data_IF_935020843782
#
_entry.id   IF_935020843782
#
_cell.length_a   1.000
_cell.length_b   1.000
_cell.length_c   1.000
_cell.angle_alpha   90.00
_cell.angle_beta   90.00
_cell.angle_gamma   90.00
#
_symmetry.space_group_name_H-M   'P 1'
#
loop_
_entity.id
_entity.type
_entity.pdbx_description
1 polymer ?
#
# COMPACT_ATOMS: atom_id res chain seq x y z
N UNK A 1 26.72 14.57 -19.20
CA UNK A 1 25.77 14.04 -20.31
C UNK A 1 24.78 14.28 -19.58
N UNK A 2 23.80 15.06 -20.37
CA UNK A 2 22.89 15.47 -19.50
C UNK A 2 21.81 14.32 -19.74
N UNK A 3 21.68 13.78 -18.54
CA UNK A 3 20.35 12.68 -18.73
C UNK A 3 18.89 12.75 -19.27
N UNK A 4 19.33 12.08 -20.74
CA UNK A 4 17.97 11.71 -21.64
C UNK A 4 16.71 10.69 -21.17
N UNK A 5 15.81 11.58 -20.10
CA UNK A 5 15.14 10.91 -19.29
C UNK A 5 14.31 10.00 -20.10
N UNK A 6 14.31 8.77 -19.40
CA UNK A 6 13.69 7.93 -20.23
C UNK A 6 12.18 7.93 -20.44
N UNK A 7 11.20 7.50 -21.53
CA UNK A 7 9.52 7.38 -21.55
C UNK A 7 9.19 6.84 -20.10
N UNK A 8 9.87 5.82 -19.64
CA UNK A 8 9.83 5.39 -18.06
C UNK A 8 9.99 6.09 -17.26
N UNK A 9 10.86 7.08 -17.09
CA UNK A 9 11.07 7.54 -16.06
C UNK A 9 9.87 8.88 -15.89
N UNK A 10 9.81 9.53 -17.14
CA UNK A 10 8.55 10.63 -17.75
C UNK A 10 7.11 9.97 -17.19
N UNK A 11 6.61 8.40 -17.37
CA UNK A 11 5.77 7.68 -17.12
C UNK A 11 5.40 7.88 -15.40
N UNK A 12 6.56 7.68 -14.99
CA UNK A 12 6.71 7.27 -13.41
C UNK A 12 6.52 8.54 -13.04
N UNK A 13 7.14 9.95 -13.11
CA UNK A 13 6.96 11.44 -12.82
C UNK A 13 5.58 11.44 -12.85
N UNK A 14 4.63 11.10 -14.10
CA UNK A 14 3.43 11.76 -14.58
C UNK A 14 2.65 10.77 -13.41
N UNK A 15 2.35 9.22 -13.66
CA UNK A 15 1.89 9.05 -12.41
C UNK A 15 1.98 9.25 -11.14
N UNK A 16 3.12 9.85 -10.78
CA UNK A 16 3.21 10.26 -9.09
C UNK A 16 2.43 11.56 -9.29
N UNK A 17 2.76 12.65 -10.21
CA UNK A 17 1.63 13.57 -9.90
C UNK A 17 0.33 13.55 -10.07
N UNK A 18 -0.13 12.30 -10.83
CA UNK A 18 -1.80 11.84 -10.85
C UNK A 18 -1.69 11.62 -9.64
N UNK A 19 -1.05 10.52 -8.60
CA UNK A 19 -1.52 9.97 -7.44
C UNK A 19 -1.39 10.90 -5.86
N UNK A 20 -0.55 12.40 -6.23
CA UNK A 20 -0.18 13.24 -5.45
C UNK A 20 -1.75 14.34 -5.35
N UNK A 21 -2.38 14.28 -6.50
CA UNK A 21 -3.37 15.07 -6.97
C UNK A 21 -4.74 14.00 -6.24
N UNK A 22 -4.58 13.05 -5.97
CA UNK A 22 -5.64 11.92 -5.64
C UNK A 22 -5.68 11.85 -4.21
N UNK A 23 -4.40 11.59 -3.59
CA UNK A 23 -3.96 11.76 -1.97
C UNK A 23 -4.45 13.29 -1.48
N UNK A 24 -4.54 14.15 -2.34
CA UNK A 24 -5.12 15.59 -1.59
C UNK A 24 -6.54 15.30 -1.75
N UNK A 25 -6.81 14.70 -2.17
CA UNK A 25 -8.91 14.94 -2.66
C UNK A 25 -8.94 13.70 -1.78
N UNK A 26 -8.47 12.58 -1.71
CA UNK A 26 -8.56 11.66 -0.06
C UNK A 26 -7.93 12.30 1.30
N UNK A 27 -7.33 13.04 0.95
CA UNK A 27 -7.01 13.98 2.50
C UNK A 27 -8.44 14.60 2.63
N UNK A 28 -8.90 15.47 1.94
CA UNK A 28 -10.35 16.25 2.07
C UNK A 28 -11.09 15.34 2.23
N UNK A 29 -11.83 14.30 1.92
CA UNK A 29 -12.55 13.12 1.87
C UNK A 29 -12.28 12.70 3.87
N UNK A 30 -11.45 12.64 3.63
CA UNK A 30 -10.86 12.13 5.48
C UNK A 30 -11.47 13.22 6.76
N UNK A 31 -10.66 14.18 5.89
CA UNK A 31 -11.21 15.46 6.71
C UNK A 31 -12.73 16.13 7.13
N UNK A 32 -12.94 15.86 5.60
CA UNK A 32 -14.77 15.90 5.79
C UNK A 32 -15.37 15.03 6.68
N UNK A 33 -15.20 13.64 6.57
CA UNK A 33 -15.40 12.54 7.71
C UNK A 33 -15.09 12.69 9.30
N UNK A 34 -14.59 13.95 9.23
CA UNK A 34 -13.79 14.29 10.82
C UNK A 34 -12.50 13.69 11.31
N UNK A 35 -11.33 13.38 10.89
CA UNK A 35 -10.22 13.01 11.12
C UNK A 35 -9.28 13.70 11.53
N UNK A 36 -8.12 13.69 12.66
CA UNK A 36 -7.72 14.23 12.77
C UNK A 36 -6.40 14.50 12.17
N UNK A 37 -5.90 15.39 12.02
CA UNK A 37 -4.49 15.88 11.25
C UNK A 37 -3.56 14.88 11.20
N UNK A 38 -3.10 14.32 12.37
CA UNK A 38 -2.38 13.56 12.20
C UNK A 38 -2.50 11.77 11.97
N UNK A 39 -3.65 11.60 11.99
CA UNK A 39 -4.81 10.69 11.72
C UNK A 39 -4.42 10.36 10.04
N UNK A 40 -4.75 11.37 9.24
CA UNK A 40 -4.79 12.22 7.49
C UNK A 40 -3.68 11.85 7.07
N UNK A 41 -2.56 12.43 7.64
CA UNK A 41 -1.11 12.42 7.62
C UNK A 41 -0.55 11.07 7.40
N UNK A 42 -0.87 9.89 8.44
CA UNK A 42 -0.37 8.74 8.44
C UNK A 42 -1.05 7.78 7.48
N UNK A 43 -2.67 8.13 6.95
CA UNK A 43 -3.13 7.29 5.88
C UNK A 43 -2.47 7.83 4.42
N UNK A 44 -2.12 9.10 4.67
CA UNK A 44 -1.55 9.78 3.51
C UNK A 44 0.15 8.89 3.07
N UNK A 45 0.41 9.07 4.02
CA UNK A 45 1.86 8.58 4.12
C UNK A 45 2.09 6.78 3.88
N UNK A 46 1.25 6.56 4.09
CA UNK A 46 1.51 4.65 3.77
C UNK A 46 0.26 4.68 2.25
N UNK A 47 -0.42 5.33 2.10
CA UNK A 47 -1.02 5.13 0.58
C UNK A 47 0.15 5.74 -0.48
N UNK A 48 1.02 6.45 0.39
CA UNK A 48 2.27 7.06 -0.70
C UNK A 48 2.85 6.21 -1.36
N UNK A 49 3.07 5.26 -0.18
CA UNK A 49 4.15 4.13 -0.04
C UNK A 49 4.02 2.94 -0.95
N UNK A 50 2.74 2.98 -0.82
CA UNK A 50 1.48 2.01 -1.90
C UNK A 50 1.78 2.53 -3.57
N UNK A 51 1.28 3.55 -3.63
CA UNK A 51 1.02 3.83 -4.78
C UNK A 51 2.33 4.57 -5.81
N UNK A 52 2.89 4.81 -4.80
CA UNK A 52 4.53 5.40 -5.47
C UNK A 52 5.77 5.01 -5.31
N UNK A 53 5.54 3.23 -4.68
CA UNK A 53 6.90 2.89 -4.16
C UNK A 53 6.26 1.27 -4.69
N UNK A 54 5.54 0.78 -3.99
CA UNK A 54 5.13 -0.47 -4.49
C UNK A 54 4.33 -0.60 -5.78
N UNK A 55 3.66 0.09 -6.08
CA UNK A 55 2.78 -0.33 -7.31
C UNK A 55 4.06 -0.10 -8.57
N UNK A 56 4.66 1.36 -8.52
CA UNK A 56 5.52 1.34 -9.90
C UNK A 56 6.63 0.82 -9.92
N UNK A 57 7.28 0.07 -8.85
CA UNK A 57 8.12 -1.24 -8.50
C UNK A 57 7.66 -2.42 -8.99
N UNK A 58 6.03 -2.56 -8.80
CA UNK A 58 5.51 -3.76 -9.72
C UNK A 58 5.34 -3.73 -10.94
N UNK A 59 4.81 -2.87 -11.28
CA UNK A 59 4.73 -2.67 -12.58
C UNK A 59 4.49 -1.07 -12.79
N UNK A 60 3.84 -0.21 -14.23
CA UNK A 60 3.11 0.93 -14.18
C UNK A 60 1.85 0.73 -13.54
N UNK A 61 1.49 0.22 -12.68
CA UNK A 61 0.17 0.42 -12.30
C UNK A 61 -0.99 1.39 -11.61
N UNK A 62 -1.97 2.03 -12.29
CA UNK A 62 -2.77 2.97 -11.67
C UNK A 62 -3.59 2.30 -10.19
N UNK A 63 -3.64 3.14 -9.23
CA UNK A 63 -4.39 3.17 -8.00
C UNK A 63 -5.86 2.03 -8.21
N UNK A 64 -6.51 2.48 -9.09
CA UNK A 64 -7.24 1.56 -9.59
C UNK A 64 -6.92 -0.17 -10.19
N UNK A 65 -5.76 0.07 -10.79
CA UNK A 65 -5.13 -1.61 -11.29
C UNK A 65 -4.79 -2.28 -9.59
N UNK A 66 -4.45 -1.32 -8.55
CA UNK A 66 -3.69 -1.52 -7.36
C UNK A 66 -4.71 -2.29 -6.57
N UNK A 67 -5.80 -1.89 -6.88
CA UNK A 67 -6.95 -2.89 -5.54
C UNK A 67 -6.66 -4.36 -5.44
N UNK A 68 -6.28 -5.38 -6.69
CA UNK A 68 -5.65 -6.27 -6.82
C UNK A 68 -4.60 -7.05 -6.04
N UNK A 69 -3.73 -5.77 -5.70
CA UNK A 69 -2.29 -5.85 -5.42
C UNK A 69 -2.19 -5.91 -3.72
N UNK A 70 -2.75 -5.46 -3.28
CA UNK A 70 -2.43 -4.94 -1.85
C UNK A 70 -2.53 -6.53 -1.04
N UNK A 71 -3.23 -7.40 -1.20
CA UNK A 71 -2.53 -8.83 -0.90
C UNK A 71 -0.93 -9.41 -0.93
N UNK A 72 -0.69 -8.90 -1.99
CA UNK A 72 0.48 -8.66 -2.31
C UNK A 72 2.18 -7.98 -1.57
N UNK A 73 0.85 -6.53 -1.61
CA UNK A 73 1.51 -5.92 -0.69
C UNK A 73 1.90 -5.70 0.72
N UNK A 74 1.07 -6.46 1.40
CA UNK A 74 0.50 -6.16 3.26
C UNK A 74 1.44 -8.24 2.94
N UNK A 75 1.23 -8.80 2.57
CA UNK A 75 1.41 -10.39 2.72
C UNK A 75 3.18 -10.86 2.50
N UNK A 76 3.62 -10.20 1.62
CA UNK A 76 4.98 -10.53 1.13
C UNK A 76 5.78 -8.77 0.68
N UNK A 77 5.51 -7.99 -0.12
CA UNK A 77 6.54 -6.87 -0.49
C UNK A 77 6.49 -6.09 0.69
N UNK A 78 6.02 -5.58 1.22
CA UNK A 78 6.04 -4.94 2.74
C UNK A 78 6.30 -5.29 3.67
N UNK A 79 6.75 -6.80 3.89
CA UNK A 79 7.25 -7.24 5.00
C UNK A 79 8.79 -7.58 4.35
N UNK A 80 9.23 -7.43 3.43
CA UNK A 80 10.29 -8.21 2.86
C UNK A 80 11.35 -6.28 2.54
N UNK A 81 10.38 -5.37 2.22
CA UNK A 81 11.13 -4.53 1.69
C UNK A 81 10.96 -3.04 2.58
N UNK A 82 10.01 -3.42 3.51
CA UNK A 82 9.91 -2.21 4.45
C UNK A 82 11.04 -2.52 5.87
N UNK A 83 11.72 -2.14 5.97
CA UNK A 83 12.65 -1.56 7.11
C UNK A 83 11.93 -1.59 8.53
N UNK A 84 10.72 -1.23 8.07
CA UNK A 84 9.69 -0.83 9.20
C UNK A 84 8.82 -1.35 9.18
N UNK A 85 8.73 -2.80 8.21
CA UNK A 85 7.62 -3.87 8.75
C UNK A 85 7.68 -4.27 10.04
N UNK A 86 6.41 -4.22 10.82
CA UNK A 86 5.75 -4.98 12.03
C UNK A 86 4.53 -5.57 12.20
N UNK A 87 3.64 -5.43 12.85
CA UNK A 87 2.42 -5.79 13.45
C UNK A 87 1.53 -4.82 13.40
N UNK A 88 2.49 -3.49 13.64
CA UNK A 88 1.35 -2.58 13.96
C UNK A 88 1.31 -2.01 12.66
N UNK A 89 2.69 -1.81 11.80
CA UNK A 89 2.28 -0.82 10.79
C UNK A 89 1.99 -2.05 9.44
N UNK A 90 1.63 -3.15 9.47
CA UNK A 90 0.49 -3.65 8.36
C UNK A 90 -0.59 -3.66 8.76
N UNK A 91 -1.33 -3.95 10.14
CA UNK A 91 -2.25 -3.34 10.51
C UNK A 91 -2.44 -1.72 9.67
N UNK A 92 -1.23 -0.79 10.14
CA UNK A 92 -2.06 0.68 9.53
C UNK A 92 -2.08 0.73 7.98
N UNK A 93 -1.06 -0.18 7.06
CA UNK A 93 -1.01 0.04 5.93
C UNK A 93 -2.73 -0.80 5.43
N UNK A 94 -2.96 -1.66 6.18
CA UNK A 94 -4.79 -2.34 6.06
C UNK A 94 -5.68 -1.37 5.90
N UNK A 95 -5.86 -1.03 7.37
CA UNK A 95 -6.69 0.38 7.39
C UNK A 95 -6.51 1.57 6.71
N UNK A 96 -5.34 2.02 5.99
CA UNK A 96 -5.51 3.07 5.19
C UNK A 96 -5.72 2.39 3.80
N UNK A 97 -5.50 1.62 3.07
CA UNK A 97 -6.03 0.99 1.85
C UNK A 97 -7.35 0.45 1.90
N UNK A 98 -7.79 -0.21 2.80
CA UNK A 98 -8.97 -0.27 3.34
C UNK A 98 -10.17 1.21 2.85
N UNK A 99 -9.57 2.43 3.41
CA UNK A 99 -10.19 3.45 3.37
C UNK A 99 -9.98 4.13 2.28
N UNK A 100 -8.76 4.12 1.82
CA UNK A 100 -8.78 4.66 0.21
C UNK A 100 -9.20 3.77 -0.71
N UNK A 101 -9.83 2.73 -0.65
CA UNK A 101 -10.33 2.02 -1.82
C UNK A 101 -12.36 2.33 -1.25
N UNK A 102 -12.39 2.33 -0.20
CA UNK A 102 -14.18 2.85 -0.02
C UNK A 102 -14.42 4.57 -0.39
N UNK A 103 -12.52 5.15 -0.62
CA UNK A 103 -13.09 6.66 -1.45
C UNK A 103 -13.14 6.26 -2.37
N UNK A 104 -12.44 5.56 -3.47
CA UNK A 104 -12.55 5.40 -4.78
C UNK A 104 -13.57 4.75 -4.82
N UNK A 105 -14.32 3.47 -4.26
CA UNK A 105 -15.29 2.89 -4.94
C UNK A 105 -16.46 4.21 -4.29
N UNK A 106 -16.51 4.61 -4.04
CA UNK A 106 -17.49 6.26 -3.59
C UNK A 106 -17.61 7.07 -4.43
N UNK A 107 -16.41 7.42 -5.15
CA UNK A 107 -16.41 8.06 -6.73
C UNK A 107 -16.41 7.10 -8.08
N UNK A 108 -16.93 6.06 -7.67
CA UNK A 108 -16.90 5.12 -8.85
C UNK A 108 -16.05 5.01 -9.74
N UNK A 109 -14.58 4.97 -8.99
CA UNK A 109 -13.07 4.78 -9.66
C UNK A 109 -12.73 3.20 -9.32
N UNK A 110 -13.42 2.57 -8.68
CA UNK A 110 -13.67 0.98 -9.14
C UNK A 110 -14.98 0.71 -9.06
N UNK A 111 -15.12 -0.78 -8.43
CA UNK A 111 -16.13 -1.48 -8.57
C UNK A 111 -16.50 -1.86 -7.74
N UNK A 112 -17.68 -1.70 -7.37
CA UNK A 112 -17.95 -1.68 -5.42
C UNK A 112 -17.76 -3.36 -5.25
N UNK A 113 -17.97 -4.30 -6.12
CA UNK A 113 -17.75 -5.57 -6.06
C UNK A 113 -16.31 -5.63 -5.64
N UNK A 114 -14.93 -5.05 -6.01
CA UNK A 114 -13.86 -4.96 -5.93
C UNK A 114 -13.23 -4.69 -4.53
N UNK A 115 -14.19 -3.36 -4.02
CA UNK A 115 -13.52 -2.95 -2.95
C UNK A 115 -14.36 -4.12 -1.76
N UNK A 116 -15.42 -4.48 -2.12
CA UNK A 116 -15.82 -5.76 -1.22
C UNK A 116 -14.82 -6.99 -0.89
N UNK A 117 -14.68 -7.11 -2.60
CA UNK A 117 -13.65 -8.35 -1.88
C UNK A 117 -11.99 -8.15 -1.40
N UNK A 118 -11.43 -6.68 -1.64
CA UNK A 118 -10.70 -6.50 -0.99
C UNK A 118 -10.92 -6.70 0.65
N UNK A 119 -11.93 -6.07 0.92
CA UNK A 119 -12.50 -6.09 2.80
C UNK A 119 -12.68 -7.55 3.00
N UNK A 120 -13.10 -8.13 2.18
CA UNK A 120 -13.17 -9.76 2.26
C UNK A 120 -11.47 -10.82 2.57
N UNK A 121 -10.94 -10.27 2.03
CA UNK A 121 -9.29 -10.84 1.68
C UNK A 121 -8.32 -10.16 3.08
N UNK A 122 -8.69 -8.68 2.91
CA UNK A 122 -7.92 -7.93 4.39
C UNK A 122 -8.91 -8.84 5.73
N UNK A 123 -9.84 -9.67 6.01
CA UNK A 123 -10.09 -9.84 7.11
C UNK A 123 -9.53 -11.36 7.32
N UNK A 124 -9.88 -11.91 6.26
CA UNK A 124 -9.29 -13.09 5.72
C UNK A 124 -7.95 -13.45 5.96
N UNK A 125 -7.08 -12.61 5.55
CA UNK A 125 -5.61 -13.03 5.69
C UNK A 125 -4.83 -11.95 6.50
N UNK A 126 -5.28 -10.87 6.74
CA UNK A 126 -4.54 -10.32 7.95
C UNK A 126 -3.73 -10.96 8.94
N UNK A 127 -4.16 -12.05 9.33
CA UNK A 127 -3.74 -13.14 10.21
C UNK A 127 -2.47 -14.11 9.94
N UNK A 128 -2.77 -14.01 8.84
CA UNK A 128 -1.55 -14.64 8.37
C UNK A 128 -0.55 -13.51 7.63
N UNK A 129 -0.89 -12.53 6.98
CA UNK A 129 0.59 -11.45 7.08
C UNK A 129 0.71 -10.96 8.30
N UNK A 130 -0.01 -11.13 9.80
CA UNK A 130 0.36 -10.85 11.26
C UNK A 130 1.36 -12.02 11.45
N UNK A 131 1.46 -13.05 11.00
CA UNK A 131 2.01 -14.22 11.56
C UNK A 131 3.39 -13.91 10.62
N UNK A 132 3.59 -13.87 9.35
CA UNK A 132 4.54 -13.63 8.35
C UNK A 132 5.43 -12.63 8.92
N UNK A 133 4.98 -11.08 9.30
CA UNK A 133 5.77 -10.33 9.69
C UNK A 133 6.52 -10.70 11.04
N UNK A 134 5.95 -11.34 11.44
CA UNK A 134 6.48 -11.83 13.25
C UNK A 134 7.65 -13.05 12.87
N UNK A 135 7.77 -13.43 11.99
CA UNK A 135 8.74 -14.65 11.65
C UNK A 135 9.22 -13.97 10.98
N UNK A 136 8.91 -12.90 9.94
CA UNK A 136 10.37 -12.44 8.86
C UNK A 136 10.94 -11.82 10.08
N UNK A 137 10.64 -10.81 11.02
CA UNK A 137 11.13 -10.46 12.58
C UNK A 137 11.91 -10.72 13.41
N UNK A 138 11.82 -11.87 13.55
CA UNK A 138 12.32 -12.85 14.83
C UNK A 138 13.73 -13.27 14.34
N UNK A 139 14.94 -12.68 15.25
CA UNK A 139 16.14 -12.72 15.30
C UNK A 139 16.34 -13.81 15.57
N UNK A 140 15.32 -15.03 16.45
CA UNK A 140 15.61 -16.39 16.87
C UNK A 140 15.15 -17.31 16.09
N UNK A 141 14.92 -16.73 14.77
CA UNK A 141 13.94 -17.78 14.01
C UNK A 141 15.39 -18.74 13.29
N UNK A 142 15.23 -19.91 12.98
CA UNK A 142 16.26 -20.83 12.29
C UNK A 142 16.25 -20.22 11.18
N UNK A 143 17.86 -19.86 10.47
CA UNK A 143 17.84 -19.49 9.02
C UNK A 143 17.87 -20.34 8.01
N UNK A 144 17.89 -20.27 7.15
CA UNK A 144 18.25 -21.02 5.82
C UNK A 144 19.67 -20.62 5.69
N UNK A 145 20.12 -21.53 5.22
CA UNK A 145 21.84 -21.68 4.49
C UNK A 145 22.20 -20.11 4.43
N UNK A 146 21.39 -19.54 3.43
CA UNK A 146 21.46 -17.91 3.03
C UNK A 146 21.22 -16.51 4.09
N UNK A 147 20.58 -17.05 4.89
CA UNK A 147 20.31 -15.97 5.93
C UNK A 147 18.98 -15.66 6.04
N UNK A 148 17.96 -16.31 5.44
CA UNK A 148 16.53 -15.96 5.70
C UNK A 148 15.81 -17.37 6.32
N UNK A 149 14.79 -16.17 7.54
CA UNK A 149 14.06 -16.69 8.64
C UNK A 149 13.23 -18.43 7.72
N UNK A 150 13.15 -19.56 8.26
CA UNK A 150 12.02 -20.70 8.10
C UNK A 150 11.19 -20.46 8.28
#
# INVERSE_FOLDING_TARGET
MLDDESEYDKRCQQIRQENAALLGEFSHWLKKAGLGAATIRSHCTNLDFYLNHFLLYADLLTPADGVSCVGEFLGDWFIHKAMWSNKTTVKANATSLKKFYGFMAERGLIKPEEFTSLKQQIKDELPDWLDAVKRYNNPDADLLEDGWPI
#
